data_IF_586914309800
#
_entry.id   IF_586914309800
#
_cell.length_a   1.000
_cell.length_b   1.000
_cell.length_c   1.000
_cell.angle_alpha   90.00
_cell.angle_beta   90.00
_cell.angle_gamma   90.00
#
_symmetry.space_group_name_H-M   'P 1'
#
loop_
_entity.id
_entity.type
_entity.pdbx_description
1 polymer ?
#
# COMPACT_ATOMS: atom_id res chain seq x y z
N UNK A 1 -25.50 -26.32 -34.40
CA UNK A 1 -27.07 -27.26 -33.76
C UNK A 1 -27.21 -26.60 -32.40
N UNK A 2 -27.64 -25.39 -31.72
CA UNK A 2 -27.90 -25.03 -30.39
C UNK A 2 -29.08 -25.62 -30.03
N UNK A 3 -29.06 -26.99 -28.69
CA UNK A 3 -29.64 -26.94 -28.62
C UNK A 3 -30.53 -26.18 -27.51
N UNK A 4 -31.56 -25.66 -27.66
CA UNK A 4 -32.47 -24.74 -26.89
C UNK A 4 -33.46 -25.75 -25.94
N UNK A 5 -32.56 -25.69 -24.87
CA UNK A 5 -33.67 -26.50 -23.95
C UNK A 5 -34.66 -25.60 -23.12
N UNK A 6 -35.96 -25.65 -23.91
CA UNK A 6 -37.19 -24.98 -23.16
C UNK A 6 -37.15 -25.87 -21.80
N UNK A 7 -36.94 -24.65 -21.05
CA UNK A 7 -37.30 -24.81 -18.87
C UNK A 7 -39.18 -25.02 -19.23
N UNK A 8 -39.58 -26.02 -19.73
CA UNK A 8 -41.13 -26.63 -19.56
C UNK A 8 -41.64 -27.25 -18.20
N UNK A 9 -40.82 -26.67 -17.22
CA UNK A 9 -41.60 -27.12 -16.07
C UNK A 9 -41.61 -26.05 -15.27
N UNK A 10 -43.24 -25.94 -14.68
CA UNK A 10 -43.56 -25.02 -13.90
C UNK A 10 -43.08 -25.17 -12.18
N UNK A 11 -42.64 -24.49 -11.68
CA UNK A 11 -42.24 -24.88 -10.25
C UNK A 11 -42.73 -25.29 -9.39
N UNK A 12 -42.27 -26.72 -9.27
CA UNK A 12 -42.39 -28.09 -8.89
C UNK A 12 -41.17 -27.85 -7.64
N UNK A 13 -40.88 -27.07 -6.32
CA UNK A 13 -39.92 -27.09 -5.65
C UNK A 13 -39.05 -28.44 -5.57
N UNK A 14 -37.84 -28.62 -6.93
CA UNK A 14 -37.07 -29.51 -6.86
C UNK A 14 -35.83 -28.90 -5.53
N UNK A 15 -35.49 -29.57 -4.91
CA UNK A 15 -34.12 -29.38 -3.66
C UNK A 15 -32.82 -29.10 -4.25
N UNK A 16 -32.77 -27.51 -3.91
CA UNK A 16 -31.90 -27.11 -4.15
C UNK A 16 -29.94 -27.85 -4.85
N UNK A 17 -29.77 -27.69 -5.56
CA UNK A 17 -28.65 -28.44 -6.01
C UNK A 17 -27.03 -26.97 -6.44
N UNK A 18 -26.03 -27.77 -6.32
CA UNK A 18 -24.58 -26.41 -6.88
C UNK A 18 -25.07 -25.79 -7.85
N UNK A 19 -25.52 -26.92 -8.75
CA UNK A 19 -25.91 -26.37 -10.08
C UNK A 19 -27.19 -25.45 -10.38
N UNK A 20 -28.12 -25.05 -9.27
CA UNK A 20 -28.95 -24.51 -9.12
C UNK A 20 -29.28 -23.96 -8.12
N UNK A 21 -28.37 -23.42 -7.56
CA UNK A 21 -28.63 -22.42 -6.09
C UNK A 21 -30.47 -22.13 -5.65
N UNK A 22 -31.12 -21.51 -6.74
CA UNK A 22 -32.05 -21.23 -6.27
C UNK A 22 -32.23 -20.31 -5.12
N UNK A 23 -33.44 -20.17 -4.75
CA UNK A 23 -33.84 -19.58 -3.61
C UNK A 23 -34.00 -19.54 -2.04
N UNK A 24 -33.21 -21.26 -2.34
CA UNK A 24 -33.25 -21.80 -1.29
C UNK A 24 -31.35 -22.53 -0.99
N UNK A 25 -31.00 -23.10 0.66
CA UNK A 25 -30.01 -23.07 0.58
C UNK A 25 -29.82 -24.40 0.17
N UNK A 26 -28.36 -24.78 -0.45
CA UNK A 26 -27.91 -25.94 -0.78
C UNK A 26 -27.57 -26.76 0.02
N UNK A 27 -27.28 -26.61 1.16
CA UNK A 27 -26.73 -27.38 2.30
C UNK A 27 -27.80 -27.33 3.17
N UNK A 28 -28.83 -27.07 3.53
CA UNK A 28 -30.28 -26.92 4.44
C UNK A 28 -31.42 -26.99 4.09
N UNK A 29 -31.39 -27.15 2.87
CA UNK A 29 -32.94 -26.75 2.21
C UNK A 29 -33.75 -25.41 2.65
N UNK A 30 -33.25 -24.68 3.47
CA UNK A 30 -34.22 -23.67 4.21
C UNK A 30 -34.01 -22.49 3.29
N UNK A 31 -35.50 -21.82 3.00
CA UNK A 31 -35.68 -20.72 2.25
C UNK A 31 -35.06 -19.50 3.25
N UNK A 32 -33.89 -18.77 1.61
CA UNK A 32 -33.70 -17.47 2.42
C UNK A 32 -34.21 -16.48 1.84
N UNK A 33 -34.29 -15.11 2.83
CA UNK A 33 -35.20 -14.20 3.02
C UNK A 33 -37.01 -14.60 3.40
N UNK A 34 -36.68 -15.53 4.11
CA UNK A 34 -38.22 -16.18 4.93
C UNK A 34 -38.07 -15.57 5.99
N UNK A 35 -39.15 -15.34 6.72
CA UNK A 35 -39.18 -15.10 8.02
C UNK A 35 -39.74 -16.34 8.67
N UNK A 36 -40.49 -16.56 8.24
CA UNK A 36 -41.29 -18.23 8.62
C UNK A 36 -40.28 -19.21 8.42
N UNK A 37 -39.29 -19.34 7.56
CA UNK A 37 -38.06 -20.54 7.45
C UNK A 37 -36.80 -19.59 8.17
N UNK A 38 -36.93 -19.02 9.23
CA UNK A 38 -35.76 -19.11 10.58
C UNK A 38 -34.98 -17.34 9.73
N UNK A 39 -35.90 -16.74 8.86
CA UNK A 39 -35.13 -15.43 8.74
C UNK A 39 -33.80 -14.94 8.85
N UNK A 40 -32.76 -15.82 8.25
CA UNK A 40 -31.55 -15.48 7.22
C UNK A 40 -31.79 -14.30 5.79
N UNK A 41 -31.17 -13.95 6.32
CA UNK A 41 -31.43 -12.68 4.98
C UNK A 41 -30.09 -12.92 4.33
N UNK A 42 -30.12 -12.85 2.80
CA UNK A 42 -28.90 -12.95 1.78
C UNK A 42 -29.15 -11.73 0.78
N UNK A 43 -28.54 -10.63 0.83
CA UNK A 43 -28.52 -9.80 -0.16
C UNK A 43 -27.82 -10.05 -1.27
N UNK A 44 -28.17 -9.76 -2.54
CA UNK A 44 -27.77 -9.35 -3.95
C UNK A 44 -26.46 -9.10 -4.08
N UNK A 45 -25.51 -9.41 -4.68
CA UNK A 45 -24.03 -8.78 -4.51
C UNK A 45 -24.51 -7.96 -5.74
N UNK A 46 -24.01 -6.78 -5.88
CA UNK A 46 -23.99 -6.33 -7.37
C UNK A 46 -22.24 -5.75 -8.00
N UNK A 47 -21.72 -6.28 -7.54
CA UNK A 47 -20.34 -5.90 -7.11
C UNK A 47 -19.86 -5.11 -6.10
N UNK A 48 -18.30 -5.00 -5.91
CA UNK A 48 -17.72 -3.91 -4.77
C UNK A 48 -17.49 -2.55 -5.59
N UNK A 49 -18.07 -1.81 -4.80
CA UNK A 49 -18.37 -0.58 -4.75
C UNK A 49 -17.19 0.27 -5.44
N UNK A 50 -17.50 1.43 -6.21
CA UNK A 50 -16.29 1.92 -6.23
C UNK A 50 -15.89 2.94 -5.39
N UNK A 51 -14.62 2.65 -5.25
CA UNK A 51 -13.87 3.39 -3.93
C UNK A 51 -12.85 4.92 -4.61
N UNK A 52 -13.39 6.05 -4.03
CA UNK A 52 -12.71 7.61 -4.38
C UNK A 52 -11.09 6.57 -4.69
N UNK A 53 -11.14 8.16 -5.68
CA UNK A 53 -9.26 7.49 -5.62
C UNK A 53 -8.49 6.56 -6.08
N UNK A 54 -8.82 5.23 -6.67
CA UNK A 54 -8.71 4.17 -6.67
C UNK A 54 -8.46 3.54 -8.24
N UNK A 55 -7.50 3.00 -8.57
CA UNK A 55 -7.41 2.09 -9.57
C UNK A 55 -7.36 0.56 -9.38
N UNK A 56 -8.49 0.58 -10.19
CA UNK A 56 -8.24 -1.29 -10.66
C UNK A 56 -7.10 -1.97 -10.77
N UNK A 57 -6.00 -2.90 -10.56
CA UNK A 57 -5.06 -3.88 -10.80
C UNK A 57 -5.55 -4.86 -10.98
N UNK A 58 -5.76 -5.21 -12.01
CA UNK A 58 -6.19 -6.90 -12.62
C UNK A 58 -4.63 -7.92 -11.86
N UNK A 59 -4.53 -8.96 -11.09
CA UNK A 59 -3.63 -9.37 -10.55
C UNK A 59 -3.31 -10.56 -11.28
N UNK A 60 -2.19 -10.84 -10.91
CA UNK A 60 -1.10 -11.42 -12.08
C UNK A 60 -0.10 -12.56 -11.41
N UNK A 61 0.87 -12.71 -12.20
CA UNK A 61 2.38 -13.40 -11.82
C UNK A 61 2.91 -12.61 -12.93
N UNK A 62 4.10 -11.98 -11.54
CA UNK A 62 5.12 -11.22 -11.82
C UNK A 62 6.64 -11.82 -11.17
N UNK A 63 7.52 -11.09 -11.72
CA UNK A 63 8.78 -11.05 -11.17
C UNK A 63 9.11 -9.66 -10.12
N UNK A 64 9.46 -9.92 -8.80
CA UNK A 64 9.83 -9.20 -8.13
C UNK A 64 11.00 -9.22 -7.58
N UNK A 65 12.00 -7.95 -6.78
CA UNK A 65 13.27 -7.83 -6.50
C UNK A 65 14.34 -7.53 -7.25
N UNK A 66 15.31 -7.09 -6.94
CA UNK A 66 16.18 -6.19 -7.61
C UNK A 66 17.18 -6.84 -8.24
N UNK A 67 16.77 -6.13 -9.81
CA UNK A 67 17.54 -6.95 -10.89
C UNK A 67 19.13 -7.55 -10.59
N UNK A 68 19.39 -8.26 -11.47
CA UNK A 68 20.92 -8.98 -11.65
C UNK A 68 21.88 -7.72 -11.92
N UNK A 69 21.69 -7.20 -12.45
CA UNK A 69 22.58 -6.31 -13.17
C UNK A 69 22.38 -4.99 -11.54
N UNK A 70 22.39 -5.00 -10.49
CA UNK A 70 22.20 -4.01 -9.22
C UNK A 70 23.59 -3.52 -9.01
N UNK A 71 24.15 -2.18 -9.45
CA UNK A 71 25.01 -1.98 -9.60
C UNK A 71 25.43 -1.55 -8.23
N UNK A 72 24.57 -1.46 -7.22
CA UNK A 72 24.76 -1.62 -5.77
C UNK A 72 25.45 -2.94 -5.05
N UNK A 73 24.47 -3.27 -5.61
CA UNK A 73 24.84 -5.00 -5.42
C UNK A 73 24.13 -5.83 -4.00
N UNK A 74 23.21 -4.76 -3.41
CA UNK A 74 22.96 -4.90 -2.05
C UNK A 74 21.96 -6.15 -1.69
N UNK A 75 22.00 -6.83 -2.64
CA UNK A 75 21.03 -8.52 -2.41
C UNK A 75 20.04 -8.44 -0.88
N UNK A 76 19.69 -6.97 -0.65
CA UNK A 76 18.59 -7.66 0.18
C UNK A 76 16.86 -8.03 -0.20
N UNK A 77 16.83 -7.83 -1.56
CA UNK A 77 15.65 -8.33 -2.53
C UNK A 77 16.35 -9.02 -3.34
N UNK A 78 16.01 -10.30 -2.77
CA UNK A 78 16.41 -11.52 -4.51
C UNK A 78 15.19 -11.52 -5.07
N UNK A 79 15.33 -11.55 -6.41
CA UNK A 79 14.87 -11.79 -7.28
C UNK A 79 13.31 -13.12 -7.39
N UNK A 80 12.17 -12.99 -7.53
CA UNK A 80 11.42 -13.68 -6.86
C UNK A 80 10.46 -14.05 -7.89
N UNK A 81 10.10 -14.78 -8.42
CA UNK A 81 8.22 -15.10 -9.14
C UNK A 81 7.44 -15.05 -7.95
N UNK A 82 6.17 -14.20 -7.91
CA UNK A 82 5.08 -13.83 -7.25
C UNK A 82 3.79 -14.19 -7.96
N UNK A 83 2.50 -14.40 -7.05
CA UNK A 83 1.47 -14.12 -7.88
C UNK A 83 0.47 -13.07 -7.20
N UNK A 84 0.27 -11.93 -7.73
CA UNK A 84 -0.50 -10.86 -6.88
C UNK A 84 -2.09 -11.14 -7.23
N UNK A 85 -2.83 -10.95 -6.72
CA UNK A 85 -4.41 -11.03 -6.36
C UNK A 85 -4.74 -9.59 -6.95
N UNK A 86 -6.25 -9.51 -7.88
CA UNK A 86 -6.12 -8.34 -8.21
C UNK A 86 -6.78 -7.26 -6.94
N UNK A 87 -6.50 -6.16 -7.12
CA UNK A 87 -6.52 -5.03 -5.65
C UNK A 87 -7.18 -3.73 -6.37
N UNK A 88 -7.15 -2.85 -5.81
CA UNK A 88 -7.21 -1.82 -5.91
C UNK A 88 -6.21 -0.75 -5.23
N UNK A 89 -5.38 0.22 -6.01
CA UNK A 89 -4.60 0.93 -5.63
C UNK A 89 -4.78 2.76 -5.67
N UNK A 90 -4.53 3.37 -4.43
CA UNK A 90 -4.54 4.75 -5.20
C UNK A 90 -3.77 5.39 -6.34
N UNK A 91 -4.76 6.18 -7.11
CA UNK A 91 -4.08 6.81 -8.30
C UNK A 91 -2.53 7.72 -8.20
N UNK A 92 -2.63 8.53 -7.15
CA UNK A 92 -1.91 9.62 -6.34
C UNK A 92 -1.37 9.22 -4.99
N UNK A 93 -0.48 9.72 -4.61
CA UNK A 93 0.43 9.93 -3.12
C UNK A 93 -0.69 10.74 -2.70
N UNK A 94 -0.99 10.72 -1.13
CA UNK A 94 -1.84 10.92 -0.22
C UNK A 94 -1.20 12.63 0.28
N UNK A 95 -2.57 13.30 -0.80
CA UNK A 95 -1.86 14.54 -0.47
C UNK A 95 -2.24 15.57 0.48
N UNK A 96 -1.11 17.12 1.12
CA UNK A 96 -1.56 17.57 2.31
C UNK A 96 -3.26 17.92 2.79
N UNK A 97 -3.95 17.94 1.75
CA UNK A 97 -5.52 18.07 1.43
C UNK A 97 -5.76 17.21 2.46
N UNK A 98 -5.73 16.07 1.93
CA UNK A 98 -6.32 14.69 2.30
C UNK A 98 -6.12 14.50 3.67
N UNK A 99 -5.12 14.81 4.12
CA UNK A 99 -4.63 14.87 5.78
C UNK A 99 -5.10 15.70 6.34
N UNK A 100 -5.00 16.82 5.88
CA UNK A 100 -5.67 18.11 6.71
C UNK A 100 -7.51 17.60 6.79
N UNK A 101 -8.14 17.15 6.12
CA UNK A 101 -9.07 16.10 6.21
C UNK A 101 -9.36 15.51 6.97
N UNK A 102 -8.32 14.38 7.25
CA UNK A 102 -8.54 13.71 8.43
C UNK A 102 -8.33 14.40 9.47
N UNK A 103 -7.28 14.96 9.54
CA UNK A 103 -7.33 16.14 11.15
C UNK A 103 -8.40 16.97 10.83
N UNK A 104 -8.97 17.32 10.29
CA UNK A 104 -10.33 18.02 10.72
C UNK A 104 -11.34 17.59 11.55
N UNK A 105 -11.00 16.35 10.84
CA UNK A 105 -12.14 15.05 12.07
C UNK A 105 -11.96 14.17 12.87
N UNK A 106 -10.18 14.18 13.03
CA UNK A 106 -10.05 14.33 14.46
C UNK A 106 -10.53 14.51 15.52
N UNK A 107 -9.84 16.13 15.17
CA UNK A 107 -10.46 17.09 16.19
C UNK A 107 -11.65 17.64 16.24
N UNK A 108 -13.21 17.05 15.64
CA UNK A 108 -14.48 16.87 15.85
C UNK A 108 -14.19 16.04 16.49
N UNK A 109 -14.29 15.17 16.48
CA UNK A 109 -14.66 13.55 16.57
C UNK A 109 -14.03 12.73 17.40
N UNK A 110 -12.81 13.43 17.95
CA UNK A 110 -11.88 12.35 18.72
C UNK A 110 -10.87 13.06 20.16
N UNK A 111 -10.42 12.74 20.89
CA UNK A 111 -9.77 13.12 21.84
C UNK A 111 -8.57 14.15 21.28
N UNK A 112 -8.15 14.96 22.49
CA UNK A 112 -6.58 16.16 21.85
C UNK A 112 -5.48 15.06 22.00
N UNK A 113 -5.24 14.10 22.45
CA UNK A 113 -4.50 13.02 22.52
C UNK A 113 -4.09 12.21 20.87
N UNK A 114 -5.00 11.74 20.39
CA UNK A 114 -5.23 11.11 19.23
C UNK A 114 -4.93 12.43 18.03
N UNK A 115 -5.89 13.78 18.30
CA UNK A 115 -5.35 14.70 17.39
C UNK A 115 -4.04 14.80 17.43
N UNK A 116 -3.23 14.97 18.44
CA UNK A 116 -1.68 15.38 18.38
C UNK A 116 -0.90 14.59 18.12
N UNK A 117 -1.31 13.00 18.17
CA UNK A 117 -0.61 11.96 18.30
C UNK A 117 -0.83 11.42 16.03
N UNK A 118 -1.76 12.18 15.49
CA UNK A 118 -2.09 12.50 13.84
C UNK A 118 -1.17 13.60 13.31
N UNK A 119 -0.49 14.61 14.01
CA UNK A 119 0.29 15.54 13.34
C UNK A 119 1.62 15.16 12.98
N UNK A 120 1.43 15.61 11.77
CA UNK A 120 2.67 15.22 10.90
C UNK A 120 4.22 15.87 11.75
N UNK A 121 5.46 15.36 11.39
CA UNK A 121 6.70 15.94 12.31
C UNK A 121 6.65 17.01 11.28
N UNK A 122 6.91 17.96 11.04
CA UNK A 122 6.92 19.41 10.40
C UNK A 122 8.42 19.63 10.36
N UNK A 123 9.10 19.33 11.71
CA UNK A 123 10.52 19.63 11.83
C UNK A 123 11.61 18.64 11.10
N UNK A 124 10.97 17.86 10.06
CA UNK A 124 11.57 17.10 9.28
C UNK A 124 12.46 17.61 7.96
N UNK A 125 11.71 19.14 8.19
CA UNK A 125 12.72 19.87 7.37
C UNK A 125 14.03 20.93 7.12
N UNK A 126 13.85 20.83 8.85
CA UNK A 126 15.16 21.64 9.31
C UNK A 126 16.27 20.53 8.53
N UNK A 127 17.18 20.99 7.95
CA UNK A 127 18.18 21.18 7.49
C UNK A 127 19.62 21.81 8.06
N UNK A 128 20.75 20.78 8.48
CA UNK A 128 21.62 21.92 8.98
C UNK A 128 22.77 22.89 7.82
N UNK A 129 22.15 22.70 6.52
CA UNK A 129 22.88 23.48 5.14
C UNK A 129 21.82 23.51 4.06
N UNK A 130 20.79 23.62 4.94
CA UNK A 130 19.77 24.02 3.46
C UNK A 130 18.55 25.12 4.05
N UNK A 131 17.94 26.22 3.69
CA UNK A 131 17.24 27.09 4.43
C UNK A 131 15.78 26.46 3.74
N UNK A 132 14.98 25.63 4.64
CA UNK A 132 14.03 24.50 4.13
C UNK A 132 13.14 25.19 5.75
N UNK A 133 13.27 25.91 6.51
CA UNK A 133 12.69 26.72 7.81
C UNK A 133 11.35 27.02 7.43
N UNK A 134 11.02 27.80 6.46
CA UNK A 134 9.83 27.94 5.93
C UNK A 134 8.85 27.15 5.21
N UNK A 135 9.55 25.81 5.21
CA UNK A 135 8.69 24.60 5.13
C UNK A 135 7.85 24.13 6.37
N UNK A 136 8.73 24.28 7.37
CA UNK A 136 8.47 23.61 9.02
C UNK A 136 7.00 24.56 8.88
N UNK A 137 6.74 25.71 8.33
CA UNK A 137 5.44 26.14 9.11
C UNK A 137 4.01 25.93 7.92
N UNK A 138 4.62 26.26 6.51
CA UNK A 138 3.96 26.42 5.53
C UNK A 138 3.69 25.39 4.85
N UNK A 139 4.52 24.09 4.58
CA UNK A 139 4.14 22.95 3.56
C UNK A 139 2.88 22.09 3.98
N UNK A 140 2.57 22.01 5.53
CA UNK A 140 1.47 21.52 5.06
C UNK A 140 0.12 21.86 5.50
N UNK A 141 0.14 23.56 5.65
CA UNK A 141 -0.78 24.50 5.87
C UNK A 141 -1.36 25.44 4.56
N UNK A 142 -0.72 26.17 4.18
CA UNK A 142 -0.23 26.82 2.98
C UNK A 142 -1.01 26.11 1.99
N UNK A 143 -2.18 26.55 1.32
CA UNK A 143 -3.06 26.39 0.32
C UNK A 143 -2.25 26.27 -1.04
N UNK A 144 -0.70 26.38 -1.28
CA UNK A 144 -0.13 26.59 -2.75
C UNK A 144 0.31 25.08 -2.35
N UNK A 145 0.38 23.75 -1.38
CA UNK A 145 0.81 22.77 -1.04
C UNK A 145 0.16 21.63 -1.21
N UNK A 146 -1.42 22.25 -1.17
CA UNK A 146 -2.45 21.48 -0.75
C UNK A 146 -2.50 20.08 -1.91
N UNK A 147 -2.31 19.97 -3.11
CA UNK A 147 -1.86 18.70 -3.73
C UNK A 147 -0.70 18.76 -3.87
N UNK A 148 0.53 18.85 -3.33
CA UNK A 148 1.50 18.27 -2.76
C UNK A 148 1.48 17.34 -1.90
N UNK A 149 2.19 15.94 -2.26
CA UNK A 149 2.50 14.55 -1.13
C UNK A 149 2.53 14.69 0.33
N UNK A 150 1.92 14.44 1.28
CA UNK A 150 1.99 14.74 3.12
C UNK A 150 3.19 14.07 2.97
N UNK A 151 4.15 14.39 3.89
CA UNK A 151 5.49 14.15 4.43
C UNK A 151 5.22 14.40 5.84
N UNK A 152 6.08 13.97 6.67
CA UNK A 152 6.69 13.97 7.86
C UNK A 152 5.49 12.99 8.54
N UNK A 153 5.24 12.03 8.15
CA UNK A 153 3.87 11.31 8.43
C UNK A 153 4.73 9.25 8.71
N UNK A 154 4.52 9.12 9.65
CA UNK A 154 5.00 7.61 10.40
C UNK A 154 4.34 6.47 9.48
N UNK A 155 4.73 5.56 9.67
CA UNK A 155 4.04 4.28 8.72
C UNK A 155 2.81 4.36 9.84
N UNK A 156 2.79 4.12 11.34
CA UNK A 156 1.44 4.28 12.27
C UNK A 156 0.98 5.04 11.83
N UNK A 157 1.32 6.36 11.69
CA UNK A 157 -0.08 7.23 11.56
C UNK A 157 -0.55 7.28 9.77
N UNK A 158 0.09 6.93 8.88
CA UNK A 158 -0.44 5.70 7.29
C UNK A 158 -1.10 5.19 7.62
N UNK A 159 -1.02 3.75 8.64
CA UNK A 159 -2.74 3.06 8.64
C UNK A 159 -3.46 3.63 9.67
N UNK A 160 -3.48 4.15 10.38
CA UNK A 160 -4.23 4.92 11.06
C UNK A 160 -5.29 5.99 9.85
N UNK A 161 -4.56 6.75 9.11
CA UNK A 161 -5.20 7.40 8.48
C UNK A 161 -5.97 6.90 7.87
N UNK A 162 -5.43 5.12 6.60
CA UNK A 162 -6.22 4.13 6.03
C UNK A 162 -7.60 3.15 6.71
N UNK A 163 -7.88 3.64 8.33
CA UNK A 163 -8.55 2.79 9.22
C UNK A 163 -9.47 4.17 8.91
N UNK A 164 -9.09 5.28 9.33
CA UNK A 164 -10.11 6.31 9.62
C UNK A 164 -10.88 6.60 8.08
N UNK A 165 -9.94 6.43 6.99
CA UNK A 165 -10.63 6.85 5.46
C UNK A 165 -11.60 5.63 5.03
N UNK A 166 -11.33 4.26 5.59
CA UNK A 166 -12.13 2.81 5.56
C UNK A 166 -13.38 3.46 6.09
N UNK A 167 -13.26 4.22 6.96
CA UNK A 167 -14.85 4.53 7.62
C UNK A 167 -15.38 5.31 7.19
N UNK A 168 -14.74 6.57 6.78
CA UNK A 168 -15.62 7.57 6.49
C UNK A 168 -15.95 7.31 5.26
N UNK A 169 -15.41 6.72 3.92
CA UNK A 169 -16.03 6.01 2.89
C UNK A 169 -17.18 5.48 3.15
N UNK A 170 -16.80 3.91 4.15
CA UNK A 170 -17.82 3.06 3.98
C UNK A 170 -19.45 3.92 4.92
N UNK A 171 -19.27 4.72 5.63
CA UNK A 171 -20.45 5.43 6.29
C UNK A 171 -20.90 6.40 4.95
N UNK A 172 -19.98 7.05 3.86
CA UNK A 172 -20.53 7.76 3.04
C UNK A 172 -21.43 6.60 2.09
N UNK A 173 -20.74 5.97 1.77
CA UNK A 173 -21.95 4.51 0.95
C UNK A 173 -23.08 4.41 1.27
N UNK A 174 -22.85 4.07 2.96
CA UNK A 174 -24.08 3.47 3.40
C UNK A 174 -25.16 4.78 3.17
N UNK A 175 -24.95 5.56 3.91
CA UNK A 175 -26.04 7.38 3.83
C UNK A 175 -26.23 7.60 2.36
N UNK A 176 -25.48 7.00 0.90
CA UNK A 176 -25.91 7.04 -0.29
C UNK A 176 -26.76 5.70 -0.71
N UNK A 177 -26.78 4.99 0.29
CA UNK A 177 -27.65 3.54 -0.16
C UNK A 177 -28.85 3.69 0.01
N UNK A 178 -29.01 4.21 1.05
CA UNK A 178 -30.56 5.10 1.79
C UNK A 178 -31.22 3.53 2.40
N UNK A 179 -30.00 2.48 3.12
CA UNK A 179 -30.60 1.37 3.84
C UNK A 179 -30.51 1.71 5.14
N UNK A 180 -31.62 1.05 6.32
CA UNK A 180 -31.36 1.06 6.96
C UNK A 180 -30.21 0.47 7.88
N UNK A 181 -29.74 0.90 8.91
CA UNK A 181 -28.47 0.58 9.18
C UNK A 181 -28.69 -0.48 10.52
N UNK A 182 -28.26 -1.29 10.51
CA UNK A 182 -28.19 -1.82 11.66
C UNK A 182 -27.60 -1.22 13.12
N UNK A 183 -27.88 -1.36 14.07
CA UNK A 183 -27.74 -0.44 14.67
C UNK A 183 -25.96 -1.05 15.44
N UNK A 184 -24.97 0.06 14.62
CA UNK A 184 -23.95 -0.31 14.75
C UNK A 184 -23.63 0.26 16.48
N UNK A 185 -22.81 -0.99 17.12
CA UNK A 185 -22.43 -0.26 18.56
C UNK A 185 -21.33 1.04 17.95
N UNK A 186 -21.05 1.85 19.07
CA UNK A 186 -20.16 2.42 19.11
C UNK A 186 -19.09 2.14 18.82
N UNK A 187 -18.07 2.43 17.59
CA UNK A 187 -16.69 2.27 16.88
C UNK A 187 -16.86 0.87 16.90
N UNK A 188 -18.21 0.26 16.48
CA UNK A 188 -18.09 -1.37 15.49
C UNK A 188 -18.29 -0.69 14.00
N UNK A 189 -17.54 -1.69 13.13
CA UNK A 189 -17.40 -1.88 11.92
C UNK A 189 -18.93 -2.13 11.12
N UNK A 190 -19.42 -1.43 10.22
CA UNK A 190 -20.30 -1.98 9.37
C UNK A 190 -20.22 -2.89 8.88
N UNK A 191 -21.21 -3.81 9.06
CA UNK A 191 -20.81 -5.47 8.77
C UNK A 191 -21.13 -5.60 7.13
N UNK A 192 -20.19 -6.33 6.49
CA UNK A 192 -19.55 -6.28 5.36
C UNK A 192 -20.73 -7.48 4.89
N UNK A 193 -21.91 -8.09 4.85
CA UNK A 193 -23.02 -8.77 4.47
C UNK A 193 -24.05 -7.68 4.04
N UNK A 194 -23.91 -6.05 4.10
CA UNK A 194 -24.50 -5.28 3.63
C UNK A 194 -24.53 -5.23 2.42
N UNK A 195 -23.04 -5.45 1.97
CA UNK A 195 -22.85 -5.54 0.45
C UNK A 195 -22.19 -4.17 -0.06
N UNK A 196 -22.71 -3.04 0.48
CA UNK A 196 -22.52 -1.69 0.46
C UNK A 196 -21.11 -1.18 0.33
N UNK A 197 -20.42 -1.65 1.90
CA UNK A 197 -19.37 -1.62 2.13
C UNK A 197 -17.93 -1.60 1.20
N UNK A 198 -17.29 -1.14 1.16
CA UNK A 198 -15.93 -1.67 0.65
C UNK A 198 -15.02 -2.18 1.61
N UNK A 199 -13.93 -3.24 1.35
CA UNK A 199 -13.07 -3.24 1.72
C UNK A 199 -11.99 -2.92 3.00
N UNK A 200 -10.91 -2.64 3.49
CA UNK A 200 -10.64 -1.61 4.24
C UNK A 200 -9.33 -1.08 3.62
N UNK A 201 -9.60 0.06 3.34
CA UNK A 201 -8.03 0.62 3.01
C UNK A 201 -6.79 0.04 4.18
N UNK A 202 -5.55 -0.22 2.61
CA UNK A 202 -4.08 -0.46 4.19
C UNK A 202 -3.33 0.25 2.67
N UNK A 203 -2.12 0.56 3.60
CA UNK A 203 -0.78 0.17 2.79
C UNK A 203 -1.06 -1.12 2.27
N UNK A 204 -0.07 -1.11 0.95
CA UNK A 204 -0.03 -1.55 -0.46
C UNK A 204 0.73 -2.60 0.16
N UNK A 205 0.77 -3.97 0.10
CA UNK A 205 1.87 -5.03 0.45
C UNK A 205 3.36 -4.66 -0.57
N UNK A 206 4.67 -4.66 -0.36
CA UNK A 206 5.51 -4.51 -1.21
C UNK A 206 5.85 -5.12 -2.22
N UNK A 207 4.77 -6.48 -2.71
CA UNK A 207 4.61 -7.24 -3.98
C UNK A 207 3.16 -6.50 -4.57
N UNK A 208 2.61 -6.13 -3.93
CA UNK A 208 1.36 -5.19 -4.52
C UNK A 208 2.03 -4.35 -5.27
N UNK A 209 2.92 -3.18 -4.53
CA UNK A 209 3.51 -2.20 -5.00
C UNK A 209 4.31 -2.19 -5.87
N UNK A 210 5.25 -3.15 -6.04
CA UNK A 210 6.09 -3.35 -7.14
C UNK A 210 5.54 -3.83 -7.98
N UNK A 211 4.33 -4.63 -8.72
CA UNK A 211 3.72 -5.07 -9.43
C UNK A 211 3.09 -3.58 -9.93
N UNK A 212 2.18 -3.15 -9.15
CA UNK A 212 1.80 -1.69 -9.92
C UNK A 212 2.71 -0.86 -10.33
N UNK A 213 4.05 -0.69 -9.75
CA UNK A 213 5.03 0.21 -10.50
C UNK A 213 5.22 -0.70 -12.24
N UNK A 214 5.35 -1.74 -12.41
CA UNK A 214 6.28 -1.91 -13.12
C UNK A 214 5.12 -1.91 -14.41
N UNK A 215 3.92 -1.90 -13.86
CA UNK A 215 2.57 -1.66 -14.75
C UNK A 215 2.62 -2.62 -16.21
N UNK A 216 3.26 -3.91 -15.62
CA UNK A 216 3.35 -4.68 -17.16
C UNK A 216 2.21 -5.25 -18.26
N UNK A 217 1.06 -4.13 -18.48
CA UNK A 217 -0.12 -4.50 -18.83
C UNK A 217 0.43 -4.93 -20.12
N UNK A 218 -0.42 -6.18 -20.41
CA UNK A 218 -0.23 -7.05 -22.04
C UNK A 218 0.45 -7.44 -22.12
N UNK A 219 1.56 -7.77 -21.32
CA UNK A 219 3.07 -8.35 -21.54
C UNK A 219 3.37 -10.02 -20.60
N UNK A 220 2.38 -10.28 -19.60
CA UNK A 220 2.21 -11.14 -19.18
C UNK A 220 2.16 -12.44 -19.34
N UNK A 221 1.92 -12.93 -20.78
CA UNK A 221 2.09 -13.58 -21.28
C UNK A 221 3.28 -14.01 -22.09
N UNK A 222 4.37 -13.35 -21.75
CA UNK A 222 5.70 -13.48 -22.73
C UNK A 222 6.90 -13.54 -21.64
N UNK A 223 7.26 -14.74 -21.85
CA UNK A 223 8.66 -15.13 -21.40
C UNK A 223 9.56 -13.79 -20.93
N UNK A 224 9.77 -13.02 -22.57
CA UNK A 224 10.88 -12.08 -22.18
C UNK A 224 10.74 -11.26 -21.28
N UNK A 225 9.29 -10.84 -20.69
CA UNK A 225 8.85 -10.05 -20.04
C UNK A 225 8.96 -10.34 -18.37
N UNK A 226 8.89 -11.81 -18.47
CA UNK A 226 8.97 -12.23 -16.95
C UNK A 226 10.48 -12.25 -16.09
N UNK A 227 11.56 -12.18 -17.60
CA UNK A 227 13.02 -12.15 -17.01
C UNK A 227 13.25 -10.58 -17.00
N UNK A 228 12.60 -9.55 -17.91
CA UNK A 228 13.52 -8.34 -17.93
C UNK A 228 12.22 -7.16 -17.55
N UNK A 229 12.39 -6.96 -16.14
CA UNK A 229 11.64 -6.20 -15.59
C UNK A 229 12.10 -4.67 -15.73
N UNK A 230 10.65 -4.12 -15.43
CA UNK A 230 11.24 -2.36 -16.03
C UNK A 230 12.21 -1.80 -15.09
N UNK A 231 13.56 -1.11 -15.12
CA UNK A 231 14.15 -0.60 -14.17
C UNK A 231 13.21 0.36 -13.86
N UNK A 232 12.65 0.79 -14.60
CA UNK A 232 11.55 2.36 -13.87
C UNK A 232 10.09 2.14 -14.07
N UNK A 233 9.31 2.82 -13.76
CA UNK A 233 7.83 2.93 -14.16
C UNK A 233 7.08 2.31 -15.52
N UNK A 234 8.02 3.55 -15.93
CA UNK A 234 8.11 3.94 -17.49
C UNK A 234 8.53 2.98 -18.26
N UNK A 235 8.44 3.19 -19.77
CA UNK A 235 8.90 2.23 -20.99
C UNK A 235 10.33 2.73 -21.20
N UNK A 236 11.31 1.99 -20.95
CA UNK A 236 13.02 1.92 -21.35
C UNK A 236 13.37 2.31 -20.23
N UNK A 237 14.70 3.14 -20.61
CA UNK A 237 15.85 3.37 -19.62
C UNK A 237 16.07 4.40 -19.12
N UNK A 238 15.75 5.66 -20.19
CA UNK A 238 15.69 7.26 -20.17
C UNK A 238 14.90 7.40 -18.61
N UNK A 239 15.26 8.55 -18.60
CA UNK A 239 15.25 9.29 -16.94
C UNK A 239 14.40 10.75 -17.68
N UNK A 240 14.03 10.74 -19.09
CA UNK A 240 13.57 11.92 -19.25
C UNK A 240 12.93 11.66 -20.62
N UNK A 241 11.91 11.69 -21.01
CA UNK A 241 10.98 11.54 -21.93
C UNK A 241 11.26 11.67 -23.11
N UNK A 242 11.79 10.46 -23.77
CA UNK A 242 12.05 10.51 -25.66
C UNK A 242 11.44 10.75 -26.54
N UNK A 243 9.82 10.95 -26.38
CA UNK A 243 9.09 11.41 -27.77
C UNK A 243 8.15 12.30 -27.52
N UNK A 244 7.72 13.28 -28.59
CA UNK A 244 6.35 13.92 -28.25
C UNK A 244 6.88 15.40 -27.79
N UNK A 245 6.26 16.15 -28.04
CA UNK A 245 6.28 17.54 -27.40
C UNK A 245 7.01 17.84 -26.21
N UNK A 246 7.37 16.82 -25.57
CA UNK A 246 7.91 16.78 -23.89
C UNK A 246 9.49 16.05 -24.01
N UNK A 247 9.42 15.89 -25.47
CA UNK A 247 11.00 15.26 -25.44
C UNK A 247 12.08 16.19 -24.79
N UNK A 248 12.97 15.17 -23.70
CA UNK A 248 13.64 15.87 -22.93
C UNK A 248 13.41 16.27 -21.38
N UNK A 249 11.94 16.15 -21.35
CA UNK A 249 11.50 16.73 -20.25
C UNK A 249 11.99 15.31 -19.08
N UNK A 250 12.26 15.25 -17.74
CA UNK A 250 11.95 14.62 -16.99
C UNK A 250 10.63 13.66 -16.22
N UNK A 251 10.87 12.52 -16.27
CA UNK A 251 9.47 11.28 -16.19
C UNK A 251 9.18 11.47 -14.52
N UNK A 252 10.20 12.30 -13.83
CA UNK A 252 9.44 12.40 -12.48
C UNK A 252 10.59 13.19 -11.38
N UNK A 253 10.48 13.38 -10.03
CA UNK A 253 11.36 14.15 -9.34
C UNK A 253 11.73 13.59 -9.00
N UNK A 254 13.38 13.68 -8.74
CA UNK A 254 14.44 13.09 -8.17
C UNK A 254 16.18 14.03 -8.36
N UNK A 255 16.72 13.72 -7.47
CA UNK A 255 17.71 14.47 -7.36
C UNK A 255 18.96 13.36 -8.65
N UNK A 256 19.61 15.19 -9.55
CA UNK A 256 20.04 14.34 -10.62
C UNK A 256 21.51 13.83 -9.91
N UNK A 257 21.99 14.71 -9.34
CA UNK A 257 23.61 14.23 -9.19
C UNK A 257 23.88 14.65 -7.73
N UNK A 258 24.96 14.35 -7.53
CA UNK A 258 25.93 14.91 -6.22
C UNK A 258 25.84 16.01 -5.90
N UNK A 259 25.44 16.54 -5.03
CA UNK A 259 25.04 18.23 -4.40
C UNK A 259 24.13 19.03 -5.41
N UNK A 260 23.60 18.24 -6.97
CA UNK A 260 22.57 19.45 -8.02
C UNK A 260 20.82 18.36 -7.35
N UNK A 261 19.99 19.75 -7.38
CA UNK A 261 18.82 18.92 -7.59
C UNK A 261 18.25 19.07 -8.70
N UNK A 262 17.60 18.40 -9.57
CA UNK A 262 17.06 18.31 -11.25
C UNK A 262 16.33 20.10 -11.38
N UNK A 263 15.61 20.11 -10.24
CA UNK A 263 14.73 21.23 -10.72
C UNK A 263 15.37 22.54 -10.57
N UNK A 264 16.77 22.99 -10.81
CA UNK A 264 16.88 24.77 -10.67
C UNK A 264 17.39 24.82 -11.50
N UNK A 265 17.57 24.39 -13.00
CA UNK A 265 17.64 24.87 -14.46
C UNK A 265 16.77 25.12 -15.06
N UNK A 266 15.43 25.16 -14.90
CA UNK A 266 15.12 25.78 -15.92
C UNK A 266 13.99 24.36 -16.80
N UNK A 267 13.20 24.03 -17.90
CA UNK A 267 12.39 23.50 -18.35
C UNK A 267 12.89 22.03 -18.71
N UNK A 268 14.27 22.05 -18.99
CA UNK A 268 14.45 20.79 -18.79
C UNK A 268 14.81 19.51 -17.77
N UNK A 269 14.92 20.26 -16.05
CA UNK A 269 14.52 19.75 -15.30
C UNK A 269 13.46 19.29 -15.01
N UNK A 270 13.09 18.75 -13.77
CA UNK A 270 11.94 18.75 -13.24
C UNK A 270 11.11 19.58 -12.67
N UNK A 271 11.66 20.84 -12.73
CA UNK A 271 10.57 22.25 -11.96
C UNK A 271 10.64 21.93 -10.39
N UNK A 272 11.09 20.94 -9.59
CA UNK A 272 10.88 20.73 -8.15
C UNK A 272 12.62 20.85 -7.33
N UNK A 273 11.82 21.83 -6.67
CA UNK A 273 13.37 22.27 -5.61
C UNK A 273 13.12 21.03 -4.40
N UNK A 274 12.19 20.87 -3.97
CA UNK A 274 11.74 19.68 -3.40
C UNK A 274 10.33 18.71 -3.58
N UNK A 275 9.39 18.46 -3.09
CA UNK A 275 8.44 17.61 -3.79
C UNK A 275 7.98 18.17 -4.66
N UNK A 276 6.74 17.60 -5.20
CA UNK A 276 5.93 18.59 -6.66
C UNK A 276 4.67 18.29 -6.20
N UNK A 277 3.91 18.84 -7.32
CA UNK A 277 2.18 18.57 -7.32
C UNK A 277 2.05 17.18 -7.74
N UNK A 278 1.07 16.04 -7.16
CA UNK A 278 0.77 14.86 -7.01
C UNK A 278 0.37 14.34 -8.54
N UNK A 279 0.14 15.33 -9.90
CA UNK A 279 -0.11 15.00 -11.06
C UNK A 279 0.54 15.34 -12.17
N UNK A 280 1.76 15.96 -11.41
CA UNK A 280 3.04 16.40 -12.29
C UNK A 280 3.79 15.73 -13.39
N UNK A 281 3.78 14.59 -12.92
CA UNK A 281 4.17 13.90 -13.92
C UNK A 281 3.13 12.67 -14.42
N UNK A 282 4.07 12.03 -15.72
CA UNK A 282 3.29 11.61 -16.41
C UNK A 282 2.42 9.69 -15.71
N UNK A 283 1.85 9.11 -15.78
CA UNK A 283 1.18 8.15 -15.10
C UNK A 283 2.22 7.02 -15.94
N UNK A 284 2.32 6.18 -14.70
CA UNK A 284 2.38 4.55 -15.60
C UNK A 284 0.99 3.83 -16.11
N UNK A 285 1.20 2.75 -16.75
CA UNK A 285 0.20 1.95 -17.76
C UNK A 285 -0.91 1.80 -17.38
N UNK A 286 -0.72 1.79 -15.90
CA UNK A 286 -1.75 1.54 -14.80
C UNK A 286 -2.74 2.86 -14.43
N UNK A 287 -2.15 4.01 -15.09
CA UNK A 287 -2.57 4.98 -14.82
C UNK A 287 -2.08 5.82 -13.45
N UNK A 288 -1.61 4.93 -12.68
CA UNK A 288 -0.69 5.52 -11.20
C UNK A 288 0.21 6.39 -11.54
N UNK A 289 0.29 7.79 -11.00
CA UNK A 289 0.72 9.12 -10.73
C UNK A 289 2.38 8.69 -9.51
N UNK A 290 3.60 8.91 -9.59
CA UNK A 290 4.69 8.90 -9.02
C UNK A 290 4.99 8.17 -8.38
N UNK A 291 4.66 6.57 -9.51
CA UNK A 291 5.42 5.45 -9.06
C UNK A 291 7.11 5.24 -8.68
N UNK A 292 7.73 6.42 -9.09
CA UNK A 292 8.97 6.82 -8.68
C UNK A 292 9.64 8.12 -8.69
N UNK A 293 10.41 8.72 -7.47
CA UNK A 293 10.71 9.87 -7.38
C UNK A 293 9.43 10.51 -6.58
N UNK A 294 9.48 11.64 -6.75
CA UNK A 294 8.55 12.93 -5.62
C UNK A 294 8.88 12.52 -4.48
N UNK A 295 7.77 11.40 -3.87
CA UNK A 295 8.09 10.79 -2.29
C UNK A 295 8.22 9.15 -2.16
N UNK A 296 9.09 8.95 -1.33
CA UNK A 296 9.05 7.25 -1.44
C UNK A 296 8.10 7.20 -0.26
N UNK A 297 8.02 5.64 -0.37
CA UNK A 297 5.85 5.30 0.11
C UNK A 297 6.14 4.08 0.62
N UNK A 298 5.56 4.31 2.20
CA UNK A 298 5.46 3.46 3.23
C UNK A 298 4.82 2.02 2.12
N UNK A 299 5.16 0.51 2.72
CA UNK A 299 4.83 -0.50 2.39
C UNK A 299 3.96 -0.92 3.61
N UNK A 300 3.34 -2.08 3.46
CA UNK A 300 2.76 -2.95 4.85
C UNK A 300 4.04 -3.46 5.61
N UNK A 301 4.79 -4.20 4.87
CA UNK A 301 5.64 -5.24 5.11
C UNK A 301 6.50 -4.64 5.85
N UNK A 302 7.16 -5.46 7.30
CA UNK A 302 8.65 -5.41 7.67
C UNK A 302 9.77 -5.31 7.22
N UNK A 303 10.94 -4.95 7.09
CA UNK A 303 11.59 -5.19 6.45
C UNK A 303 12.83 -6.01 7.35
N UNK A 304 13.10 -7.27 6.06
CA UNK A 304 13.75 -8.21 6.91
C UNK A 304 14.66 -8.75 5.53
N UNK A 305 16.06 -9.01 5.46
CA UNK A 305 16.65 -9.23 4.08
C UNK A 305 16.08 -10.70 3.75
N UNK A 306 15.87 -10.76 2.75
CA UNK A 306 15.37 -11.93 2.37
C UNK A 306 16.82 -13.18 1.89
N UNK A 307 16.37 -14.09 2.41
CA UNK A 307 16.59 -15.13 1.77
C UNK A 307 16.27 -16.43 1.20
N UNK A 308 16.98 -17.22 0.32
CA UNK A 308 16.69 -18.44 -0.65
C UNK A 308 15.70 -19.09 0.11
N UNK A 309 15.12 -19.00 1.54
CA UNK A 309 14.24 -20.04 2.06
C UNK A 309 12.88 -18.98 2.16
N UNK A 310 13.13 -18.17 1.50
CA UNK A 310 10.78 -16.89 1.79
C UNK A 310 10.81 -16.60 0.18
N UNK A 311 11.24 -17.62 -0.24
CA UNK A 311 10.09 -17.65 -1.70
C UNK A 311 8.84 -18.11 -1.55
N UNK A 312 8.27 -17.34 -1.79
CA UNK A 312 6.78 -17.98 -2.14
C UNK A 312 6.27 -17.05 -2.76
N UNK A 313 5.02 -18.20 -3.86
CA UNK A 313 4.91 -17.63 -5.15
C UNK A 313 3.24 -16.74 -5.07
N UNK A 314 2.42 -16.79 -3.96
CA UNK A 314 1.82 -15.87 -3.61
C UNK A 314 2.03 -14.48 -3.23
N UNK A 315 1.21 -13.44 -3.01
CA UNK A 315 1.55 -12.39 -2.60
C UNK A 315 2.09 -12.08 -1.40
N UNK A 316 3.67 -12.46 -1.07
CA UNK A 316 3.98 -12.14 0.05
C UNK A 316 4.06 -11.33 0.68
N UNK A 317 3.62 -11.10 1.85
CA UNK A 317 3.62 -9.92 2.95
C UNK A 317 4.81 -10.34 4.33
N UNK A 318 5.08 -9.87 4.97
CA UNK A 318 6.13 -9.73 6.22
C UNK A 318 5.43 -9.30 7.13
N UNK A 319 4.52 -9.82 8.15
CA UNK A 319 3.91 -9.07 9.25
C UNK A 319 4.49 -9.17 10.40
N UNK A 320 4.24 -7.62 11.35
CA UNK A 320 4.23 -7.90 12.58
C UNK A 320 3.33 -9.06 13.40
N UNK A 321 4.51 -9.07 14.36
CA UNK A 321 3.60 -9.99 15.42
C UNK A 321 4.21 -11.46 15.12
N UNK A 322 4.67 -11.96 13.80
CA UNK A 322 5.04 -13.19 13.90
C UNK A 322 6.69 -13.23 14.61
N UNK A 323 6.94 -12.44 15.17
CA UNK A 323 7.95 -12.06 16.32
C UNK A 323 7.32 -12.42 17.54
N UNK A 324 6.66 -11.66 17.46
CA UNK A 324 6.04 -11.11 19.06
C UNK A 324 5.30 -11.82 19.56
N UNK A 325 5.07 -13.10 18.77
CA UNK A 325 3.88 -14.37 19.56
C UNK A 325 5.16 -14.93 20.81
N UNK A 326 5.07 -13.94 21.56
CA UNK A 326 5.42 -14.46 23.16
C UNK A 326 6.62 -15.48 23.11
N UNK A 327 6.87 -16.22 24.18
CA UNK A 327 7.71 -16.94 24.06
C UNK A 327 8.55 -17.89 23.36
N UNK A 328 7.46 -18.69 22.52
CA UNK A 328 7.90 -18.84 21.11
C UNK A 328 9.36 -18.32 20.52
N UNK A 329 8.99 -16.99 20.26
CA UNK A 329 9.56 -16.14 19.64
C UNK A 329 10.92 -15.94 20.34
N UNK A 330 10.81 -15.41 21.70
CA UNK A 330 12.13 -15.37 22.50
C UNK A 330 13.12 -16.57 22.52
N UNK A 331 12.46 -17.79 22.36
CA UNK A 331 13.01 -19.64 22.53
C UNK A 331 13.99 -19.39 20.74
N UNK A 332 13.20 -18.77 20.33
CA UNK A 332 14.14 -18.87 19.01
C UNK A 332 15.02 -18.03 18.25
N UNK A 333 14.83 -17.10 18.49
CA UNK A 333 15.97 -16.23 18.84
C UNK A 333 17.45 -16.41 19.24
N UNK A 334 17.13 -17.33 20.73
CA UNK A 334 17.75 -18.18 21.14
C UNK A 334 18.72 -19.09 20.59
N UNK A 335 17.93 -19.69 19.65
CA UNK A 335 18.13 -20.61 18.76
C UNK A 335 19.09 -20.05 17.43
N UNK A 336 18.85 -19.00 17.13
CA UNK A 336 20.27 -18.31 15.82
C UNK A 336 21.06 -18.17 16.39
N UNK A 337 21.56 -17.54 18.03
CA UNK A 337 23.47 -17.91 17.93
C UNK A 337 23.32 -18.83 18.80
N UNK A 338 24.35 -19.82 18.40
CA UNK A 338 24.32 -21.48 19.09
C UNK A 338 25.73 -20.94 20.16
N UNK A 339 25.91 -19.73 20.17
CA UNK A 339 26.74 -19.08 20.67
C UNK A 339 26.04 -18.80 22.99
N UNK A 340 24.97 -18.71 22.96
CA UNK A 340 24.11 -18.01 23.89
C UNK A 340 23.45 -19.24 24.71
N UNK A 341 23.84 -19.46 25.87
CA UNK A 341 23.78 -20.37 26.39
C UNK A 341 21.69 -19.91 27.26
N UNK A 342 21.42 -21.05 26.38
CA UNK A 342 19.89 -20.33 26.95
C UNK A 342 19.37 -20.24 28.46
N UNK A 343 19.88 -20.72 28.84
CA UNK A 343 20.10 -21.03 30.83
C UNK A 343 20.54 -20.03 31.51
N UNK A 344 21.10 -19.16 30.60
CA UNK A 344 22.06 -18.23 31.49
C UNK A 344 21.88 -16.47 31.02
N UNK A 345 21.22 -16.74 30.10
CA UNK A 345 20.32 -15.31 29.65
C UNK A 345 19.13 -14.47 29.96
N UNK A 346 19.22 -14.17 31.38
CA UNK A 346 17.99 -13.62 31.98
C UNK A 346 17.26 -11.99 31.22
N UNK A 347 15.88 -12.23 31.16
CA UNK A 347 15.55 -10.77 30.33
C UNK A 347 15.68 -9.62 30.37
N UNK A 348 16.10 -9.43 31.90
CA UNK A 348 16.47 -8.31 32.43
C UNK A 348 17.76 -7.71 31.68
N UNK A 349 18.71 -8.35 30.95
CA UNK A 349 19.97 -8.41 30.52
C UNK A 349 19.73 -7.75 29.10
N UNK A 350 18.58 -7.72 28.41
CA UNK A 350 18.37 -7.00 27.01
C UNK A 350 18.36 -5.85 27.00
N UNK A 351 18.93 -4.47 27.41
CA UNK A 351 18.06 -3.40 27.42
C UNK A 351 18.82 -2.94 26.21
N UNK A 352 18.05 -2.26 24.85
CA UNK A 352 18.55 -1.56 24.01
C UNK A 352 20.13 -0.84 23.72
N UNK A 353 20.27 -0.43 24.64
CA UNK A 353 21.39 -0.21 24.50
C UNK A 353 22.93 -1.33 25.17
N UNK A 354 22.88 -1.93 25.13
CA UNK A 354 23.90 -3.05 25.65
C UNK A 354 24.98 -2.58 24.55
N UNK A 355 26.28 -2.14 24.87
CA UNK A 355 27.21 -2.41 24.13
C UNK A 355 27.73 -3.86 23.42
N UNK A 356 27.54 -4.67 23.91
CA UNK A 356 28.08 -5.84 23.96
C UNK A 356 26.40 -6.62 23.10
N UNK A 357 25.24 -6.10 23.27
CA UNK A 357 24.21 -6.55 22.74
C UNK A 357 24.20 -6.72 21.15
N UNK A 358 24.26 -7.79 20.94
CA UNK A 358 23.44 -7.85 19.46
C UNK A 358 22.45 -7.02 18.75
N UNK A 359 22.88 -5.58 18.78
CA UNK A 359 21.62 -4.82 17.82
C UNK A 359 21.66 -6.04 16.43
N UNK A 360 20.44 -6.43 16.39
CA UNK A 360 20.10 -7.19 15.10
C UNK A 360 19.32 -6.41 14.69
N UNK A 361 19.50 -6.60 13.38
CA UNK A 361 18.91 -5.52 12.00
C UNK A 361 17.45 -6.44 12.15
N UNK A 362 16.77 -7.27 12.81
CA UNK A 362 15.13 -7.69 13.34
C UNK A 362 14.52 -7.42 13.84
N UNK A 363 14.20 -6.48 14.03
CA UNK A 363 13.15 -5.24 14.72
C UNK A 363 11.56 -5.84 14.04
N UNK A 364 10.60 -5.89 14.12
CA UNK A 364 9.15 -5.64 13.95
C UNK A 364 9.05 -4.49 13.42
N UNK A 365 9.70 -3.51 14.55
CA UNK A 365 9.37 -2.02 14.03
C UNK A 365 9.70 -1.10 12.81
N UNK A 366 10.88 -1.95 11.87
CA UNK A 366 11.31 -1.65 10.78
C UNK A 366 10.49 -2.02 9.97
N UNK A 367 10.19 -0.74 8.84
CA UNK A 367 8.97 -0.69 8.09
C UNK A 367 9.94 -0.76 6.74
N UNK A 368 9.46 -1.18 5.76
CA UNK A 368 9.92 -1.09 4.24
C UNK A 368 9.14 0.43 3.67
N UNK A 369 10.15 1.01 2.64
CA UNK A 369 9.61 2.32 2.01
C UNK A 369 10.17 2.03 0.50
N UNK A 370 9.57 2.30 -0.40
CA UNK A 370 9.75 2.19 -1.86
C UNK A 370 9.13 3.73 -2.99
N UNK A 371 10.00 3.79 -4.18
CA UNK A 371 9.83 4.42 -5.44
C UNK A 371 10.78 5.43 -5.08
N UNK A 372 11.75 5.86 -4.13
CA UNK A 372 12.56 7.05 -4.17
C UNK A 372 11.93 8.27 -3.87
N UNK A 373 12.93 9.35 -3.92
CA UNK A 373 12.26 10.46 -3.51
C UNK A 373 12.82 11.79 -4.10
N UNK A 374 12.10 13.08 -3.98
CA UNK A 374 12.85 13.97 -4.24
C UNK A 374 14.44 14.16 -3.92
N UNK A 375 14.48 13.98 -2.83
CA UNK A 375 15.92 13.79 -2.43
C UNK A 375 17.38 13.21 -3.26
N UNK A 376 16.47 11.85 -3.95
CA UNK A 376 17.12 10.44 -4.08
C UNK A 376 17.48 10.71 -5.85
N UNK A 377 19.05 9.85 -5.56
CA UNK A 377 19.14 9.56 -7.37
C UNK A 377 18.39 8.52 -7.71
N UNK A 378 18.75 8.38 -9.10
CA UNK A 378 17.67 7.91 -10.12
C UNK A 378 17.29 6.29 -9.77
N UNK A 379 18.93 5.86 -9.01
CA UNK A 379 19.09 4.14 -8.62
C UNK A 379 17.88 3.99 -7.70
N UNK A 380 17.05 4.55 -6.98
CA UNK A 380 16.28 4.04 -5.53
C UNK A 380 14.88 4.19 -6.38
N UNK A 381 14.73 4.97 -7.71
CA UNK A 381 13.38 5.19 -8.08
C UNK A 381 13.18 3.72 -8.93
N UNK A 382 13.48 2.47 -9.33
CA UNK A 382 13.48 1.16 -9.38
C UNK A 382 12.81 0.47 -8.69
N UNK A 383 11.80 -0.19 -8.96
CA UNK A 383 10.55 -0.62 -8.22
C UNK A 383 10.93 -2.03 -7.07
N UNK A 384 12.92 -2.69 -7.83
CA UNK A 384 12.84 -3.57 -7.01
C UNK A 384 13.90 -3.10 -6.19
N UNK A 385 13.91 -2.09 -5.81
CA UNK A 385 14.74 -1.48 -4.70
C UNK A 385 14.12 -1.49 -3.68
N UNK A 386 14.92 -1.35 -2.09
CA UNK A 386 14.21 -1.50 -1.00
C UNK A 386 15.32 -0.86 -0.21
N UNK A 387 13.71 0.43 0.85
CA UNK A 387 14.68 0.73 2.21
C UNK A 387 13.91 0.40 3.19
N UNK A 388 14.37 1.01 4.13
CA UNK A 388 13.72 0.91 5.80
C UNK A 388 13.82 1.94 6.51
N UNK A 389 12.94 2.10 7.80
CA UNK A 389 12.87 2.77 8.42
C UNK A 389 12.15 2.20 9.66
N UNK A 390 12.62 2.98 10.60
CA UNK A 390 11.34 2.46 12.12
C UNK A 390 10.40 3.24 11.72
N UNK A 391 9.27 2.10 12.21
CA UNK A 391 7.58 2.58 12.00
C UNK A 391 7.36 3.41 12.75
N UNK A 392 7.73 4.54 13.56
CA UNK A 392 7.79 5.33 14.59
C UNK A 392 8.21 7.13 13.93
N UNK A 393 9.32 6.37 13.41
CA UNK A 393 9.42 7.62 12.72
C UNK A 393 9.30 8.61 11.33
N UNK A 394 9.48 9.62 11.09
CA UNK A 394 9.20 10.23 10.06
C UNK A 394 10.15 11.04 9.14
N UNK A 395 9.99 11.71 8.18
CA UNK A 395 11.27 12.19 7.05
C UNK A 395 10.36 13.01 6.03
N UNK A 396 10.99 14.07 5.79
CA UNK A 396 11.11 14.40 4.67
C UNK A 396 10.32 14.05 2.87
N UNK A 397 11.07 13.01 2.93
CA UNK A 397 11.45 12.39 1.57
C UNK A 397 10.00 11.28 1.73
N UNK A 398 9.36 10.57 2.64
CA UNK A 398 8.52 9.59 2.63
C UNK A 398 6.91 10.31 3.08
N UNK A 399 6.29 9.29 2.15
CA UNK A 399 4.71 9.79 2.09
C UNK A 399 4.27 8.28 2.04
N UNK A 400 2.90 8.30 1.64
CA UNK A 400 2.00 6.91 1.16
C UNK A 400 1.19 7.11 0.37
N UNK A 401 0.85 5.97 -0.15
CA UNK A 401 -0.55 5.59 -0.60
C UNK A 401 -1.62 4.24 -0.66
N UNK A 402 -2.21 4.39 -0.23
CA UNK A 402 -3.40 3.34 -0.14
C UNK A 402 -3.64 2.26 -1.12
N UNK A 403 -3.86 0.91 -0.32
CA UNK A 403 -4.49 -0.46 -1.42
C UNK A 403 -5.44 -0.90 -1.29
N UNK A 404 -6.07 -1.40 -1.67
CA UNK A 404 -7.21 -2.00 -1.21
C UNK A 404 -7.51 -3.49 -1.84
N UNK A 405 -8.06 -4.45 -0.80
CA UNK A 405 -8.37 -6.14 -1.85
C UNK A 405 -9.28 -5.95 -2.96
N UNK A 406 -9.50 -6.52 -4.09
CA UNK A 406 -10.80 -6.81 -4.62
C UNK A 406 -11.06 -7.86 -3.74
N UNK A 407 -12.67 -7.83 -3.07
CA UNK A 407 -13.54 -8.65 -2.51
C UNK A 407 -14.19 -9.30 -3.36
N UNK A 408 -14.10 -10.44 -3.77
CA UNK A 408 -15.05 -11.47 -4.91
C UNK A 408 -15.09 -10.78 -5.87
N UNK A 409 -15.43 -11.64 -7.11
CA UNK A 409 -16.04 -11.57 -8.42
C UNK A 409 -17.57 -11.02 -8.74
N UNK A 410 -16.82 -9.93 -9.66
CA UNK A 410 -18.06 -9.53 -10.33
C UNK A 410 -18.23 -10.52 -11.53
N UNK A 411 -19.11 -11.46 -11.66
CA UNK A 411 -19.50 -12.71 -12.66
C UNK A 411 -20.90 -11.73 -13.02
#
# INVERSE_FOLDING_TARGET
MIIASCSLFGNRGGKPTATNPGQMSTATGLAYNDEDAGGFQVKQFEGQPDAPNTVFIEGGRAIMGSYEEDVMSYRDNLERTVSVASFYMDETEIANIHWLEYMHHLNKDSTQEVYKAALPDTTVWVGKLAFNDPYVDHYLRYPGFRYFPVVGVSWVQANNYAKWRTNAVNQKLLEESGQDLPEVPAGGRIPLETGVVIPAYRLPTEAEWEYAAQALIGTQWLEEMQTHQRIYPWDGHALRNPYGNQMGFFLANFKRGRGDYAGIAGRLNDGALITSYIYEFPPNDYGLYNMAGNVSEWVMDIYRPLSFQDFDDLNPIRRDGFLDEGEKYKNNARLKDPKMDPAKAKPEDWTENDPQGFTSLVSDKVRVYKGGSWKDVAYWMSPGTRRYLDQDSATATIGFRCAMIRAGSNN
#
